data_IF_991327105316
#
_entry.id   IF_991327105316
#
_cell.length_a   1.000
_cell.length_b   1.000
_cell.length_c   1.000
_cell.angle_alpha   90.00
_cell.angle_beta   90.00
_cell.angle_gamma   90.00
#
_symmetry.space_group_name_H-M   'P 1'
#
loop_
_entity.id
_entity.type
_entity.pdbx_description
1 polymer ?
#
# COMPACT_ATOMS: atom_id res chain seq x y z
N UNK A 1 -10.80 6.40 20.88
CA UNK A 1 -9.49 6.52 19.84
C UNK A 1 -10.43 7.21 18.67
N UNK A 2 -9.89 8.63 18.31
CA UNK A 2 -10.33 8.87 16.98
C UNK A 2 -9.46 8.23 15.91
N UNK A 3 -10.16 8.22 14.86
CA UNK A 3 -9.91 8.26 13.40
C UNK A 3 -8.42 8.90 12.97
N UNK A 4 -7.30 8.57 12.47
CA UNK A 4 -6.58 9.49 11.74
C UNK A 4 -6.83 8.81 10.71
N UNK A 5 -6.03 9.79 9.63
CA UNK A 5 -5.85 9.66 7.97
C UNK A 5 -4.08 8.85 7.76
N UNK A 6 -3.98 8.13 7.77
CA UNK A 6 -2.37 7.46 7.37
C UNK A 6 -2.37 7.37 5.65
N UNK A 7 -1.26 7.93 5.79
CA UNK A 7 -0.43 7.77 4.39
C UNK A 7 -0.23 5.98 4.10
N UNK A 8 -0.24 5.77 3.10
CA UNK A 8 0.29 4.33 2.46
C UNK A 8 1.49 4.71 1.73
N UNK A 9 2.90 4.58 2.04
CA UNK A 9 4.01 4.62 0.60
C UNK A 9 4.84 3.11 0.80
N UNK A 10 5.38 2.79 -0.21
CA UNK A 10 6.06 1.54 -0.97
C UNK A 10 7.09 1.82 -1.33
N UNK A 11 8.02 1.13 -0.93
CA UNK A 11 9.84 1.60 -1.26
C UNK A 11 9.86 1.16 -2.55
N UNK A 12 9.68 1.93 -3.72
CA UNK A 12 10.14 1.62 -5.27
C UNK A 12 11.47 1.66 -6.09
N UNK A 13 12.59 1.53 -6.41
CA UNK A 13 13.90 2.01 -6.51
C UNK A 13 14.06 2.81 -5.37
N UNK A 14 14.24 2.70 -4.29
CA UNK A 14 14.91 3.28 -3.41
C UNK A 14 14.06 4.23 -2.85
N UNK A 15 13.19 4.52 -3.49
CA UNK A 15 12.25 6.00 -2.77
C UNK A 15 10.98 5.45 -2.49
N UNK A 16 10.54 6.52 -1.33
CA UNK A 16 9.11 5.95 -0.99
C UNK A 16 8.01 6.91 -1.83
N UNK A 17 7.60 5.91 -2.74
CA UNK A 17 6.16 6.07 -3.17
C UNK A 17 5.06 5.97 -2.55
N UNK A 18 4.21 7.44 -2.57
CA UNK A 18 3.09 7.51 -2.35
C UNK A 18 1.58 6.62 -2.97
N UNK A 19 0.84 5.99 -2.68
CA UNK A 19 0.47 4.66 -3.10
C UNK A 19 -1.40 5.08 -2.38
N UNK A 20 -2.13 5.79 -1.69
CA UNK A 20 -2.96 5.88 -0.90
C UNK A 20 -3.05 6.29 0.55
N UNK A 21 -4.11 6.28 1.13
CA UNK A 21 -4.48 6.83 2.59
C UNK A 21 -5.74 5.87 2.83
N UNK A 22 -5.34 4.98 3.96
CA UNK A 22 -5.90 4.51 4.87
C UNK A 22 -6.79 5.42 6.56
N UNK A 23 -7.87 5.14 6.91
CA UNK A 23 -8.07 5.66 7.88
C UNK A 23 -8.51 4.94 9.22
N UNK A 24 -7.38 5.08 10.22
CA UNK A 24 -7.60 3.92 11.23
C UNK A 24 -7.27 4.59 12.61
N UNK A 25 -7.75 3.94 13.56
CA UNK A 25 -7.19 4.48 15.02
C UNK A 25 -5.55 4.79 15.72
N UNK A 26 -4.48 3.81 14.92
CA UNK A 26 -3.52 3.25 15.54
C UNK A 26 -2.83 2.48 14.14
N UNK A 27 -1.13 3.20 14.17
CA UNK A 27 -0.71 2.96 13.15
C UNK A 27 -0.91 0.74 12.79
N UNK A 28 -0.96 -0.02 13.66
CA UNK A 28 -0.82 -1.41 13.35
C UNK A 28 -2.31 -1.13 12.65
N UNK A 29 -3.28 -0.76 13.04
CA UNK A 29 -4.25 -0.95 12.32
C UNK A 29 -4.67 -0.39 10.56
N UNK A 30 -4.12 0.69 10.83
CA UNK A 30 -3.03 1.53 9.61
C UNK A 30 -2.80 0.03 8.28
N UNK A 31 -1.81 -0.24 8.55
CA UNK A 31 -0.76 -1.21 8.30
C UNK A 31 -1.56 -2.23 7.96
N UNK A 32 -2.43 -3.16 8.56
CA UNK A 32 -3.52 -3.98 8.56
C UNK A 32 -4.47 -3.51 7.40
N UNK A 33 -4.96 -2.51 7.36
CA UNK A 33 -5.92 -1.80 6.66
C UNK A 33 -5.32 -1.33 4.76
N UNK A 34 -3.89 -1.05 5.03
CA UNK A 34 -3.29 -0.78 3.99
C UNK A 34 -3.35 -2.34 3.28
N UNK A 35 -2.52 -3.27 3.82
CA UNK A 35 -2.53 -4.51 2.97
C UNK A 35 -3.70 -5.21 2.77
N UNK A 36 -4.94 -5.26 3.63
CA UNK A 36 -6.39 -5.81 3.09
C UNK A 36 -6.72 -4.32 1.53
N UNK A 37 -6.67 -3.19 1.96
CA UNK A 37 -6.67 -2.40 0.50
C UNK A 37 -5.76 -2.31 -0.62
N UNK A 38 -4.73 -2.49 -0.57
CA UNK A 38 -3.72 -2.25 -1.42
C UNK A 38 -2.54 -3.03 -1.67
N UNK A 39 -2.99 -4.39 -0.81
CA UNK A 39 -2.18 -5.43 -0.77
C UNK A 39 -2.49 -6.30 -2.47
N UNK A 40 -1.69 -6.44 -2.67
CA UNK A 40 -1.92 -8.03 -4.24
C UNK A 40 -1.50 -9.01 -3.71
N UNK A 41 -2.20 -10.43 -4.14
CA UNK A 41 -1.46 -11.75 -4.42
C UNK A 41 -0.24 -11.79 -5.19
N UNK A 42 0.77 -12.92 -5.03
CA UNK A 42 1.27 -13.42 -6.53
C UNK A 42 0.80 -13.49 -7.58
N UNK A 43 -0.58 -14.08 -7.50
CA UNK A 43 -1.24 -14.50 -8.98
C UNK A 43 -2.12 -12.90 -9.21
N UNK A 44 -2.50 -12.22 -8.34
CA UNK A 44 -2.80 -11.29 -8.62
C UNK A 44 -1.31 -10.06 -9.77
N UNK A 45 -0.45 -10.35 -8.95
CA UNK A 45 0.59 -9.34 -9.65
C UNK A 45 1.23 -10.16 -10.66
N UNK A 46 0.85 -11.54 -10.99
CA UNK A 46 1.27 -11.92 -12.48
C UNK A 46 -0.30 -12.17 -13.31
N UNK A 47 -1.42 -11.26 -12.99
CA UNK A 47 -2.33 -11.05 -14.15
C UNK A 47 -2.24 -9.56 -14.13
N UNK A 48 -1.65 -8.84 -13.60
CA UNK A 48 -1.27 -7.57 -13.98
C UNK A 48 -0.03 -7.51 -14.39
N UNK A 49 0.92 -7.90 -14.65
CA UNK A 49 2.50 -8.38 -15.36
C UNK A 49 1.70 -8.37 -16.91
N UNK A 50 0.84 -9.62 -16.81
CA UNK A 50 0.74 -10.16 -18.02
C UNK A 50 -0.55 -8.91 -19.09
N UNK A 51 -1.67 -8.65 -18.22
CA UNK A 51 -2.53 -7.14 -18.40
C UNK A 51 -1.88 -6.25 -19.09
N UNK A 52 -0.55 -5.62 -20.01
CA UNK A 52 -0.49 -4.55 -20.34
C UNK A 52 -0.50 -3.61 -19.78
N UNK A 53 -1.11 -3.67 -18.53
CA UNK A 53 -1.18 -2.20 -17.75
C UNK A 53 -0.08 -2.30 -16.30
N UNK A 54 0.78 -1.48 -16.58
CA UNK A 54 2.51 -1.61 -15.83
C UNK A 54 1.55 -1.31 -14.58
N UNK A 55 2.74 -1.80 -13.59
CA UNK A 55 2.91 -1.98 -12.04
C UNK A 55 1.76 -0.96 -11.44
N UNK A 56 0.38 -1.71 -11.03
CA UNK A 56 -0.58 -0.75 -10.51
C UNK A 56 0.48 0.21 -9.58
N UNK A 57 0.36 1.42 -9.53
CA UNK A 57 0.72 2.28 -8.90
C UNK A 57 0.58 2.31 -7.64
N UNK A 58 -0.96 2.10 -7.50
CA UNK A 58 -1.91 1.83 -6.43
C UNK A 58 -1.67 0.43 -5.40
N UNK A 59 -0.72 -0.15 -5.73
CA UNK A 59 -0.88 -1.63 -5.43
C UNK A 59 0.58 -1.43 -4.42
N UNK A 60 0.25 -2.67 -3.20
CA UNK A 60 1.52 -3.39 -2.37
C UNK A 60 1.98 -4.97 -2.73
N UNK A 61 2.78 -5.04 -3.59
CA UNK A 61 3.58 -5.81 -4.09
C UNK A 61 4.31 -7.50 -2.97
N UNK A 62 3.99 -8.54 -2.58
CA UNK A 62 4.53 -9.29 -1.64
C UNK A 62 5.81 -9.02 -1.34
N UNK A 63 7.00 -8.29 -2.17
CA UNK A 63 8.39 -8.47 -1.98
C UNK A 63 8.81 -6.91 -1.48
N UNK A 64 7.55 -5.47 -1.90
CA UNK A 64 7.56 -4.80 -1.44
C UNK A 64 7.71 -3.93 0.03
N UNK A 65 8.88 -3.43 0.53
CA UNK A 65 8.42 -2.92 1.88
C UNK A 65 7.98 -2.02 1.53
N UNK A 66 6.36 -1.41 2.66
CA UNK A 66 5.69 -0.74 2.61
C UNK A 66 5.58 0.19 4.05
N UNK A 67 5.33 1.43 4.64
CA UNK A 67 5.06 1.68 5.94
C UNK A 67 3.47 2.78 5.33
N UNK A 68 3.42 3.16 6.46
CA UNK A 68 2.31 4.22 6.62
C UNK A 68 2.59 5.39 7.98
N UNK A 69 2.34 6.51 7.46
CA UNK A 69 2.44 7.19 8.41
C UNK A 69 1.51 8.54 8.06
N UNK A 70 1.55 9.00 9.50
CA UNK A 70 -0.34 9.93 9.57
C UNK A 70 -0.19 11.10 8.48
N UNK A 71 -1.10 10.98 7.85
CA UNK A 71 -1.27 12.34 7.27
C UNK A 71 -1.83 13.62 7.76
N UNK A 72 -1.21 14.53 7.61
CA UNK A 72 -1.08 16.30 7.67
C UNK A 72 -2.44 16.77 7.67
#
# INVERSE_FOLDING_TARGET
MSMKQWNVRVMRSGSATHIGQVAEINETLARCAALSRYGVSEDEAEEFAQGCVGPCRAAIYPDEEFDVSPAK
#
